data_IF_628085689352
#
_entry.id   IF_628085689352
#
_cell.length_a   1.000
_cell.length_b   1.000
_cell.length_c   1.000
_cell.angle_alpha   90.00
_cell.angle_beta   90.00
_cell.angle_gamma   90.00
#
_symmetry.space_group_name_H-M   'P 1'
#
loop_
_entity.id
_entity.type
_entity.pdbx_description
1 polymer ?
#
# COMPACT_ATOMS: atom_id res chain seq x y z
N UNK A 1 -38.07 -36.24 26.60
CA UNK A 1 -38.34 -34.89 26.93
C UNK A 1 -37.02 -34.27 26.89
N UNK A 2 -36.53 -34.04 25.70
CA UNK A 2 -37.07 -33.09 24.86
C UNK A 2 -35.66 -31.93 24.22
N UNK A 3 -35.57 -32.00 23.42
CA UNK A 3 -33.90 -31.54 22.67
C UNK A 3 -34.09 -29.99 23.10
N UNK A 4 -32.61 -29.38 23.00
CA UNK A 4 -32.13 -27.74 22.82
C UNK A 4 -31.27 -27.94 21.99
N UNK A 5 -31.41 -27.71 21.08
CA UNK A 5 -31.47 -27.45 19.77
C UNK A 5 -30.71 -26.18 19.84
N UNK A 6 -29.25 -26.05 19.54
CA UNK A 6 -29.09 -24.44 19.68
C UNK A 6 -29.54 -23.65 18.41
N UNK A 7 -29.23 -21.98 18.48
CA UNK A 7 -29.45 -21.59 17.65
C UNK A 7 -28.96 -21.63 16.09
N UNK A 8 -29.76 -22.01 14.97
CA UNK A 8 -29.48 -22.08 13.61
C UNK A 8 -28.79 -21.40 12.74
N UNK A 9 -27.80 -21.89 12.03
CA UNK A 9 -27.17 -21.96 11.56
C UNK A 9 -27.75 -21.01 9.78
N UNK A 10 -28.51 -20.56 9.86
CA UNK A 10 -29.52 -20.24 9.04
C UNK A 10 -28.81 -18.34 8.30
N UNK A 11 -27.70 -17.63 8.88
CA UNK A 11 -27.70 -16.44 8.06
C UNK A 11 -26.23 -15.97 7.75
N UNK A 12 -26.02 -17.19 6.89
CA UNK A 12 -24.62 -16.89 6.23
C UNK A 12 -24.25 -16.91 4.88
N UNK A 13 -25.60 -16.92 4.29
CA UNK A 13 -25.63 -17.10 2.80
C UNK A 13 -25.80 -15.58 1.89
N UNK A 14 -26.91 -14.73 2.48
CA UNK A 14 -26.80 -13.29 2.25
C UNK A 14 -25.90 -12.61 2.36
N UNK A 15 -24.86 -12.99 3.42
CA UNK A 15 -23.84 -12.26 3.84
C UNK A 15 -22.74 -12.99 3.03
N UNK A 16 -22.70 -13.53 2.32
CA UNK A 16 -21.46 -14.45 1.23
C UNK A 16 -21.92 -13.61 -0.77
N UNK A 17 -23.35 -14.11 -0.67
CA UNK A 17 -23.08 -13.03 -1.90
C UNK A 17 -23.20 -11.66 -1.97
N UNK A 18 -23.18 -11.00 -0.90
CA UNK A 18 -22.99 -9.34 -0.79
C UNK A 18 -21.54 -9.12 -0.89
N UNK A 19 -20.57 -9.91 -0.23
CA UNK A 19 -19.33 -9.46 0.35
C UNK A 19 -18.78 -9.85 -1.07
N UNK A 20 -19.11 -10.64 -2.14
CA UNK A 20 -18.18 -10.59 -3.36
C UNK A 20 -18.32 -9.07 -3.84
N UNK A 21 -19.71 -9.07 -4.70
CA UNK A 21 -19.67 -7.87 -5.43
C UNK A 21 -18.72 -6.77 -4.49
N UNK A 22 -18.89 -6.68 -3.25
CA UNK A 22 -18.35 -5.32 -2.62
C UNK A 22 -16.94 -5.07 -2.35
N UNK A 23 -16.10 -6.70 -2.34
CA UNK A 23 -14.72 -6.79 -2.36
C UNK A 23 -14.12 -6.34 -3.82
N UNK A 24 -14.91 -6.79 -4.56
CA UNK A 24 -14.60 -6.57 -6.35
C UNK A 24 -14.39 -5.19 -6.00
N UNK A 25 -15.71 -4.30 -5.77
CA UNK A 25 -15.97 -2.97 -6.15
C UNK A 25 -15.10 -2.33 -5.49
N UNK A 26 -14.52 -2.44 -4.16
CA UNK A 26 -13.36 -2.21 -3.30
C UNK A 26 -11.79 -2.34 -3.88
N UNK A 27 -11.85 -3.39 -4.49
CA UNK A 27 -10.48 -3.40 -5.21
C UNK A 27 -10.34 -2.19 -6.65
N UNK A 28 -11.87 -2.12 -6.86
CA UNK A 28 -11.78 -1.00 -8.40
C UNK A 28 -11.41 -0.02 -7.80
N UNK A 29 -12.43 0.47 -6.71
CA UNK A 29 -12.31 1.72 -6.38
C UNK A 29 -10.52 2.16 -5.94
N UNK A 30 -9.60 1.38 -5.02
CA UNK A 30 -8.38 1.37 -4.51
C UNK A 30 -7.51 1.72 -5.66
N UNK A 31 -7.93 0.90 -6.61
CA UNK A 31 -6.80 0.90 -7.65
C UNK A 31 -7.28 2.16 -8.92
N UNK A 32 -8.51 2.17 -8.87
CA UNK A 32 -8.50 3.63 -9.79
C UNK A 32 -8.17 4.90 -9.14
N UNK A 33 -8.50 5.09 -7.68
CA UNK A 33 -8.19 5.88 -6.75
C UNK A 33 -6.65 6.28 -7.01
N UNK A 34 -5.59 5.12 -6.49
CA UNK A 34 -4.41 5.60 -6.72
C UNK A 34 -3.77 5.79 -8.02
N UNK A 35 -4.16 5.36 -9.42
CA UNK A 35 -3.87 5.15 -10.37
C UNK A 35 -4.11 6.97 -10.74
N UNK A 36 -5.33 7.48 -10.94
CA UNK A 36 -5.67 8.52 -11.34
C UNK A 36 -5.77 9.55 -10.56
N UNK A 37 -5.05 9.67 -8.84
CA UNK A 37 -4.58 10.52 -7.79
C UNK A 37 -3.21 11.03 -8.88
N UNK A 38 -2.15 9.54 -8.69
CA UNK A 38 -0.75 9.94 -8.75
C UNK A 38 -0.62 10.37 -10.15
N UNK A 39 -1.54 9.97 -11.61
CA UNK A 39 -1.03 10.37 -12.92
C UNK A 39 -1.66 12.11 -12.99
N UNK A 40 -3.09 12.16 -12.34
CA UNK A 40 -3.83 14.06 -12.33
C UNK A 40 -2.75 14.92 -11.46
N UNK A 41 -2.42 14.37 -10.31
CA UNK A 41 -1.34 15.19 -9.37
C UNK A 41 -0.09 15.23 -10.40
N UNK A 42 0.42 13.85 -10.81
CA UNK A 42 1.81 14.88 -11.83
C UNK A 42 1.52 16.12 -12.72
N UNK A 43 0.29 16.05 -13.37
CA UNK A 43 -0.03 16.63 -14.70
C UNK A 43 -0.54 17.90 -13.62
N UNK A 44 -1.21 17.83 -12.36
CA UNK A 44 -1.16 19.36 -12.39
C UNK A 44 -0.07 19.89 -11.70
N UNK A 45 1.02 18.96 -11.39
CA UNK A 45 2.49 19.90 -10.92
C UNK A 45 3.13 20.23 -12.09
N UNK A 46 3.38 19.20 -12.73
CA UNK A 46 4.22 19.72 -14.78
C UNK A 46 3.75 21.10 -14.94
N UNK A 47 2.00 21.21 -15.17
CA UNK A 47 1.49 22.25 -16.08
C UNK A 47 1.25 22.99 -15.14
N UNK A 48 0.99 23.46 -13.64
CA UNK A 48 0.62 24.38 -13.16
C UNK A 48 1.64 24.69 -12.02
N UNK A 49 2.13 23.78 -11.05
CA UNK A 49 2.57 24.21 -9.61
C UNK A 49 3.76 24.67 -10.23
N UNK A 50 5.03 23.54 -11.30
CA UNK A 50 6.32 23.63 -11.07
C UNK A 50 6.66 25.17 -11.95
N UNK A 51 6.00 25.46 -13.09
CA UNK A 51 6.17 26.25 -14.05
C UNK A 51 6.49 28.03 -13.24
N UNK A 52 4.95 27.72 -12.39
CA UNK A 52 4.79 29.08 -12.12
C UNK A 52 5.93 29.45 -10.33
N UNK A 53 5.58 28.45 -9.85
CA UNK A 53 6.70 28.17 -8.61
C UNK A 53 8.32 28.40 -8.77
N UNK A 54 8.47 27.87 -10.10
CA UNK A 54 10.37 28.08 -10.97
C UNK A 54 10.25 29.55 -11.28
N UNK A 55 9.42 30.15 -11.87
CA UNK A 55 9.15 31.72 -12.18
C UNK A 55 9.23 32.32 -10.78
N UNK A 56 8.97 32.21 -9.54
CA UNK A 56 8.38 33.05 -8.72
C UNK A 56 9.62 33.21 -7.94
N UNK A 57 10.31 31.88 -7.91
CA UNK A 57 11.45 31.49 -6.76
C UNK A 57 12.59 31.50 -6.95
N UNK A 58 13.03 31.37 -8.81
CA UNK A 58 14.31 31.33 -9.20
C UNK A 58 14.92 30.21 -9.50
N UNK A 59 14.28 28.93 -9.02
CA UNK A 59 14.96 27.78 -9.12
C UNK A 59 14.43 26.92 -10.63
N UNK A 60 15.66 26.43 -10.40
CA UNK A 60 15.56 25.56 -12.12
C UNK A 60 14.55 24.50 -12.28
N UNK A 61 13.87 24.78 -13.49
CA UNK A 61 12.40 24.23 -13.63
C UNK A 61 12.79 22.57 -14.33
N UNK A 62 13.89 22.90 -14.80
CA UNK A 62 14.55 21.07 -15.38
C UNK A 62 15.05 20.65 -14.23
N UNK A 63 15.56 20.97 -13.54
CA UNK A 63 15.65 19.92 -12.23
C UNK A 63 14.40 19.76 -11.01
N UNK A 64 13.39 21.06 -11.37
CA UNK A 64 12.53 20.16 -10.48
C UNK A 64 11.75 18.85 -11.09
N UNK A 65 11.84 18.95 -12.82
CA UNK A 65 10.77 18.27 -13.47
C UNK A 65 11.24 17.10 -13.17
N UNK A 66 12.55 16.80 -13.26
CA UNK A 66 13.55 15.76 -13.11
C UNK A 66 13.90 15.09 -11.60
N UNK A 67 13.10 16.32 -10.77
CA UNK A 67 13.38 15.34 -9.13
C UNK A 67 11.69 14.77 -9.73
N UNK A 68 10.54 15.58 -10.27
CA UNK A 68 9.25 14.93 -9.72
C UNK A 68 9.13 13.68 -10.83
N UNK A 69 9.96 14.03 -11.77
CA UNK A 69 9.52 12.42 -12.60
C UNK A 69 10.11 11.22 -12.51
N UNK A 70 11.38 11.66 -11.40
CA UNK A 70 11.92 10.36 -10.68
C UNK A 70 11.01 9.91 -9.63
N UNK A 71 10.66 10.83 -8.70
CA UNK A 71 10.31 10.11 -7.92
C UNK A 71 8.59 9.34 -8.30
N UNK A 72 7.65 10.18 -9.29
CA UNK A 72 6.90 9.40 -9.97
C UNK A 72 6.76 8.38 -10.64
N UNK A 73 7.70 7.95 -11.09
CA UNK A 73 8.31 6.90 -11.99
C UNK A 73 8.90 5.61 -10.69
N UNK A 74 8.74 5.98 -10.00
CA UNK A 74 9.53 4.92 -8.76
C UNK A 74 8.40 4.87 -7.96
N UNK A 75 7.32 5.75 -7.49
CA UNK A 75 5.93 5.03 -7.28
C UNK A 75 5.21 4.53 -8.11
N UNK A 76 4.65 4.97 -9.00
CA UNK A 76 3.87 4.22 -10.40
C UNK A 76 4.71 2.93 -10.67
N UNK A 77 5.94 2.88 -11.07
CA UNK A 77 6.50 2.15 -11.91
C UNK A 77 6.86 0.62 -10.67
N UNK A 78 6.80 0.87 -8.86
CA UNK A 78 7.06 -0.32 -7.97
C UNK A 78 5.67 -0.27 -7.49
N UNK A 79 4.27 0.31 -7.66
CA UNK A 79 2.61 -0.30 -7.89
C UNK A 79 2.59 -1.35 -8.68
N UNK A 80 3.10 -0.75 -9.84
CA UNK A 80 2.58 -1.82 -11.39
C UNK A 80 3.59 -3.30 -11.09
N UNK A 81 4.94 -2.98 -10.16
CA UNK A 81 5.58 -4.61 -10.19
C UNK A 81 4.54 -5.26 -9.19
N UNK A 82 4.35 -4.06 -8.09
CA UNK A 82 3.69 -4.78 -7.19
C UNK A 82 2.26 -5.70 -7.42
N UNK A 83 1.37 -5.05 -8.34
CA UNK A 83 0.17 -5.24 -8.99
C UNK A 83 0.45 -6.77 -9.92
N UNK A 84 1.60 -6.61 -10.66
CA UNK A 84 1.73 -7.63 -11.58
C UNK A 84 2.16 -8.39 -11.28
N UNK A 85 3.43 -8.48 -10.24
CA UNK A 85 3.39 -9.98 -9.50
C UNK A 85 2.72 -11.01 -9.29
N UNK A 86 2.83 -12.22 -9.97
CA UNK A 86 2.42 -13.25 -9.12
C UNK A 86 2.71 -13.73 -7.08
N UNK A 87 1.54 -13.85 -6.83
CA UNK A 87 1.60 -14.02 -4.68
C UNK A 87 1.44 -15.72 -4.63
N UNK A 88 0.33 -16.40 -6.19
CA UNK A 88 0.36 -17.50 -5.53
C UNK A 88 0.31 -18.65 -5.25
N UNK A 89 0.50 -19.77 -4.22
CA UNK A 89 0.81 -20.69 -4.54
C UNK A 89 0.37 -21.75 -5.45
N UNK A 90 1.51 -21.76 -6.34
CA UNK A 90 1.72 -23.00 -7.35
C UNK A 90 1.55 -24.36 -7.19
N UNK A 91 0.14 -24.28 -7.60
CA UNK A 91 -0.61 -25.79 -7.15
C UNK A 91 0.29 -26.63 -7.50
N UNK A 92 1.19 -27.41 -6.49
CA UNK A 92 1.80 -28.91 -6.58
C UNK A 92 1.41 -29.63 -7.89
N UNK A 93 1.58 -30.11 -9.06
CA UNK A 93 1.18 -31.15 -10.00
C UNK A 93 1.17 -32.37 -8.55
N UNK A 94 -0.10 -33.29 -8.76
CA UNK A 94 -0.16 -34.09 -7.86
C UNK A 94 0.70 -35.36 -8.33
N UNK A 95 2.35 -35.68 -7.71
CA UNK A 95 2.39 -36.52 -8.01
C UNK A 95 2.64 -37.54 -6.77
N UNK A 96 1.80 -38.77 -7.56
CA UNK A 96 1.34 -39.94 -7.69
C UNK A 96 0.76 -40.36 -6.34
N UNK A 97 -0.40 -41.11 -6.28
CA UNK A 97 -1.11 -41.92 -5.87
C UNK A 97 -0.65 -42.35 -4.24
N UNK A 98 -1.40 -42.47 -3.30
CA UNK A 98 -0.93 -43.06 -2.17
C UNK A 98 -0.65 -41.55 -1.02
N UNK A 99 -1.68 -41.08 -0.65
CA UNK A 99 -2.17 -41.44 0.76
C UNK A 99 -3.50 -39.92 0.92
N UNK A 100 -4.43 -40.68 1.04
CA UNK A 100 -5.53 -40.05 0.61
C UNK A 100 -5.76 -40.01 2.47
N UNK A 101 -6.18 -38.66 2.95
CA UNK A 101 -6.70 -38.09 4.32
C UNK A 101 -5.57 -37.28 4.40
N UNK A 102 -5.52 -36.17 3.83
CA UNK A 102 -5.50 -34.52 4.94
C UNK A 102 -5.94 -33.62 3.58
N UNK A 103 -6.91 -32.40 4.17
CA UNK A 103 -6.58 -31.13 3.11
C UNK A 103 -5.02 -30.59 2.70
N UNK A 104 -4.84 -30.23 1.88
CA UNK A 104 -3.62 -30.25 0.96
C UNK A 104 -2.62 -29.15 2.28
N UNK A 105 -1.88 -29.70 2.44
CA UNK A 105 -0.99 -28.81 4.16
C UNK A 105 -0.67 -27.57 2.99
N UNK A 106 -1.15 -26.51 3.86
CA UNK A 106 -0.85 -24.73 3.37
C UNK A 106 0.53 -24.81 3.78
N UNK A 107 1.15 -24.95 3.11
CA UNK A 107 2.77 -24.63 3.39
C UNK A 107 2.98 -23.42 4.89
N UNK A 108 4.13 -23.57 5.24
CA UNK A 108 3.90 -22.12 6.42
C UNK A 108 4.25 -21.09 5.89
N UNK A 109 3.18 -19.98 6.71
CA UNK A 109 3.67 -19.03 6.79
C UNK A 109 2.48 -18.09 4.59
N UNK A 110 1.72 -19.95 4.34
CA UNK A 110 1.29 -19.58 3.44
C UNK A 110 -0.50 -19.61 3.92
N UNK A 111 -1.32 -18.46 3.50
CA UNK A 111 -2.61 -18.48 3.97
C UNK A 111 -3.88 -18.54 2.77
N UNK A 112 -4.99 -18.60 2.89
CA UNK A 112 -6.22 -18.61 1.97
C UNK A 112 -6.52 -17.28 2.38
N UNK A 113 -6.60 -16.45 1.36
CA UNK A 113 -7.24 -15.07 1.07
C UNK A 113 -8.72 -15.04 0.88
N UNK A 114 -9.98 -14.98 1.62
CA UNK A 114 -11.24 -14.96 0.91
C UNK A 114 -11.62 -14.26 -0.12
N UNK A 115 -10.73 -13.02 -0.43
CA UNK A 115 -10.85 -11.66 -1.32
C UNK A 115 -10.23 -12.13 -2.57
N UNK A 116 -9.48 -12.96 -2.76
CA UNK A 116 -8.77 -13.50 -4.04
C UNK A 116 -9.16 -15.24 -4.29
N UNK A 117 -10.00 -15.46 -3.39
CA UNK A 117 -10.28 -17.12 -3.32
C UNK A 117 -8.66 -18.25 -3.79
N UNK A 118 -8.34 -17.83 -3.10
CA UNK A 118 -6.72 -18.64 -3.37
C UNK A 118 -5.39 -18.74 -2.27
N UNK A 119 -4.92 -19.22 -2.39
CA UNK A 119 -3.84 -19.74 -1.22
C UNK A 119 -2.34 -18.36 -1.58
N UNK A 120 -2.17 -17.39 -0.86
CA UNK A 120 -0.81 -16.90 -0.78
C UNK A 120 0.60 -17.43 -0.47
N UNK A 121 1.43 -17.47 -0.68
CA UNK A 121 2.86 -17.55 -0.31
C UNK A 121 3.09 -16.35 0.49
N UNK A 122 3.64 -16.69 2.26
CA UNK A 122 3.71 -15.67 2.91
C UNK A 122 3.22 -14.44 2.84
N UNK A 123 1.55 -14.78 2.89
CA UNK A 123 0.77 -13.74 3.14
C UNK A 123 0.83 -12.89 4.17
N UNK A 124 0.53 -11.32 3.19
CA UNK A 124 0.88 -10.52 4.38
C UNK A 124 -0.69 -9.81 4.44
N UNK A 125 -1.18 -9.29 3.57
CA UNK A 125 -2.48 -9.08 3.48
C UNK A 125 -2.85 -8.87 2.44
N UNK A 126 -4.06 -8.54 1.81
CA UNK A 126 -5.27 -8.36 0.54
C UNK A 126 -5.13 -6.46 0.52
N UNK A 127 -4.13 -6.01 -0.23
CA UNK A 127 -4.25 -4.72 -0.42
C UNK A 127 -5.09 -4.17 -1.33
N UNK A 128 -6.48 -3.61 -0.76
CA UNK A 128 -7.33 -2.71 -1.83
C UNK A 128 -6.83 -1.77 -2.82
N UNK A 129 -6.17 -0.65 -2.55
CA UNK A 129 -4.90 -0.23 -3.40
C UNK A 129 -4.44 -0.87 -4.58
N UNK A 130 -3.53 -1.54 -4.26
CA UNK A 130 -3.37 -2.94 -5.55
C UNK A 130 -4.44 -3.54 -6.41
N UNK A 131 -5.42 -4.23 -5.46
CA UNK A 131 -6.37 -4.62 -5.91
C UNK A 131 -5.85 -6.22 -6.01
N UNK A 132 -4.95 -6.17 -5.19
CA UNK A 132 -4.26 -7.81 -5.12
C UNK A 132 -3.76 -7.97 -3.63
N UNK A 133 -3.53 -9.16 -3.34
CA UNK A 133 -2.71 -9.88 -1.69
C UNK A 133 -1.67 -9.27 -2.43
N UNK A 134 -0.77 -8.85 -1.02
CA UNK A 134 0.73 -8.85 -0.82
C UNK A 134 1.30 -10.27 -0.01
N UNK A 135 2.58 -10.33 -0.58
CA UNK A 135 2.96 -11.67 -0.14
C UNK A 135 4.17 -11.75 -0.84
N UNK A 136 4.89 -13.16 -0.63
CA UNK A 136 6.41 -12.97 -0.98
C UNK A 136 7.03 -12.10 -2.12
N UNK A 137 6.19 -12.42 -3.17
CA UNK A 137 6.85 -12.25 -4.88
C UNK A 137 6.94 -10.89 -5.02
N UNK A 138 5.61 -9.88 -3.87
CA UNK A 138 5.37 -8.68 -4.12
C UNK A 138 5.77 -7.95 -2.63
N UNK A 139 5.90 -8.18 -1.80
CA UNK A 139 6.31 -7.39 -0.46
C UNK A 139 7.00 -6.61 -0.97
N UNK A 140 8.60 -6.61 -1.28
CA UNK A 140 9.34 -5.46 -1.41
C UNK A 140 8.81 -4.04 -2.23
N UNK A 141 7.93 -4.39 -3.60
CA UNK A 141 7.51 -3.41 -4.00
C UNK A 141 7.25 -2.55 -3.63
N UNK A 142 5.43 -3.09 -2.48
CA UNK A 142 5.18 -2.76 -1.97
C UNK A 142 5.48 -1.64 -0.69
N UNK A 143 7.02 -2.10 -0.45
CA UNK A 143 7.58 -1.53 0.94
C UNK A 143 8.00 -0.25 -0.12
N UNK A 144 8.47 -0.44 -1.65
CA UNK A 144 9.58 0.51 -2.30
C UNK A 144 7.82 1.42 -2.59
N UNK A 145 7.30 1.34 -3.13
CA UNK A 145 5.56 1.98 -3.14
C UNK A 145 5.64 2.68 -2.46
N UNK A 146 5.26 2.33 -0.98
CA UNK A 146 4.92 2.97 0.05
C UNK A 146 5.83 4.02 0.32
N UNK A 147 7.35 4.23 0.45
CA UNK A 147 8.26 5.03 0.52
C UNK A 147 8.05 6.04 -1.10
N UNK A 148 8.67 5.74 -1.61
CA UNK A 148 8.05 6.71 -2.81
C UNK A 148 6.67 7.27 -3.21
N UNK A 149 5.62 6.91 -2.67
CA UNK A 149 4.91 7.58 -2.76
C UNK A 149 4.65 8.82 -1.60
N UNK A 150 4.66 8.34 -0.43
CA UNK A 150 5.35 9.30 1.10
C UNK A 150 6.11 10.03 0.33
N UNK A 151 7.12 10.09 -0.45
CA UNK A 151 8.20 10.95 -0.82
C UNK A 151 7.59 12.59 -1.84
N UNK A 152 7.09 11.32 -2.98
CA UNK A 152 6.73 12.02 -4.29
C UNK A 152 5.28 12.96 -3.59
N UNK A 153 4.67 12.37 -2.41
CA UNK A 153 3.72 13.42 -1.58
C UNK A 153 3.94 14.56 -0.82
N UNK A 154 5.12 14.76 -0.49
CA UNK A 154 5.52 15.49 0.71
C UNK A 154 6.35 16.08 -0.42
N UNK A 155 6.74 15.82 -1.88
CA UNK A 155 7.47 17.01 -2.25
C UNK A 155 6.39 17.77 -3.30
N UNK A 156 4.60 17.49 -3.45
CA UNK A 156 3.79 17.55 -4.17
C UNK A 156 3.21 18.67 -3.29
N UNK A 157 3.10 18.36 -1.65
CA UNK A 157 2.45 19.04 -0.80
C UNK A 157 3.88 20.46 -0.55
N UNK A 158 4.82 20.30 -0.17
CA UNK A 158 5.70 21.12 -0.26
C UNK A 158 5.23 22.65 -1.57
N UNK A 159 5.55 21.95 -2.40
CA UNK A 159 5.72 22.75 -3.94
C UNK A 159 4.26 23.05 -3.73
N UNK A 160 2.92 22.54 -3.73
CA UNK A 160 1.94 23.32 -4.16
C UNK A 160 1.40 24.55 -3.03
N UNK A 161 1.63 24.12 -1.57
CA UNK A 161 1.93 24.73 -0.35
C UNK A 161 2.64 26.45 -0.38
N UNK A 162 4.05 26.33 -1.40
CA UNK A 162 4.60 27.28 -1.38
C UNK A 162 3.86 28.28 -3.02
N UNK A 163 3.25 27.39 -3.86
CA UNK A 163 2.53 27.58 -4.75
C UNK A 163 1.00 28.86 -4.41
N UNK A 164 0.78 28.31 -3.57
CA UNK A 164 -0.28 28.50 -2.88
C UNK A 164 -0.03 29.83 -2.01
N UNK A 165 1.15 29.63 -1.34
CA UNK A 165 1.40 31.25 -0.64
C UNK A 165 1.88 32.57 -1.54
N UNK A 166 2.65 32.56 -2.70
CA UNK A 166 2.86 33.23 -3.35
C UNK A 166 1.67 33.59 -4.42
N UNK A 167 0.96 32.39 -4.94
CA UNK A 167 -0.12 33.18 -6.12
C UNK A 167 -1.57 33.50 -5.51
N UNK A 168 -1.97 32.71 -4.14
CA UNK A 168 -2.96 33.32 -3.50
C UNK A 168 -3.04 33.80 -2.06
N UNK A 169 -1.59 33.76 -1.48
CA UNK A 169 -1.33 34.37 -0.59
C UNK A 169 -2.00 33.75 0.94
N UNK A 170 -2.35 32.52 0.24
CA UNK A 170 -2.52 31.24 1.63
C UNK A 170 -1.34 31.66 2.67
N UNK A 171 -2.00 31.60 3.95
CA UNK A 171 -0.77 31.68 5.27
C UNK A 171 -1.30 30.27 5.90
N UNK A 172 0.17 29.30 5.52
CA UNK A 172 0.26 28.25 6.79
C UNK A 172 0.69 28.75 8.02
N UNK A 173 0.31 29.24 8.95
CA UNK A 173 0.54 29.29 10.21
C UNK A 173 0.89 28.24 10.99
N UNK A 174 0.61 27.06 10.93
CA UNK A 174 0.35 25.66 11.79
C UNK A 174 -0.77 24.86 11.69
N UNK A 175 -0.60 23.41 12.14
CA UNK A 175 -1.94 22.35 11.48
C UNK A 175 -2.59 22.84 12.05
N UNK A 176 -3.29 23.59 12.50
CA UNK A 176 -5.23 24.44 12.68
C UNK A 176 -5.56 25.00 11.04
N UNK A 177 -4.65 25.60 9.96
CA UNK A 177 -4.72 26.00 9.23
C UNK A 177 -5.36 24.75 8.49
N UNK A 178 -5.00 23.81 8.47
CA UNK A 178 -5.22 22.37 7.94
C UNK A 178 -7.04 21.76 8.26
N UNK A 179 -7.60 22.65 9.49
CA UNK A 179 -9.32 22.13 9.92
C UNK A 179 -9.66 23.09 9.20
N UNK A 180 -9.01 24.83 8.58
CA UNK A 180 -10.04 25.27 8.52
C UNK A 180 -9.81 26.02 6.91
N UNK A 181 -8.49 25.04 6.46
CA UNK A 181 -8.61 25.32 4.39
C UNK A 181 -9.51 24.82 3.86
N UNK A 182 -9.40 23.66 3.86
CA UNK A 182 -11.32 23.44 3.08
C UNK A 182 -12.31 24.19 3.42
N UNK A 183 -12.71 23.97 4.41
CA UNK A 183 -14.33 24.88 4.50
C UNK A 183 -14.05 26.12 3.81
N UNK A 184 -12.99 27.04 4.69
CA UNK A 184 -13.16 28.39 4.11
C UNK A 184 -12.94 28.50 2.54
N UNK A 185 -11.84 27.46 1.99
CA UNK A 185 -11.74 28.03 0.67
C UNK A 185 -13.11 27.45 -0.47
N UNK A 186 -14.07 26.10 0.20
CA UNK A 186 -15.34 25.55 -0.22
C UNK A 186 -16.63 26.71 -0.19
N UNK A 187 -16.39 27.68 0.51
CA UNK A 187 -17.21 28.85 0.77
C UNK A 187 -17.15 29.95 0.18
N UNK A 188 -15.33 30.18 0.20
CA UNK A 188 -15.57 30.98 -0.79
C UNK A 188 -15.28 30.87 -2.66
N UNK A 189 -15.45 29.74 -2.81
CA UNK A 189 -15.28 29.01 -4.07
C UNK A 189 -17.15 29.17 -4.57
N UNK A 190 -18.16 29.01 -3.29
CA UNK A 190 -19.63 29.07 -3.54
C UNK A 190 -20.12 30.12 -3.76
N UNK A 191 -19.36 31.11 -2.83
CA UNK A 191 -19.99 32.74 -3.28
C UNK A 191 -19.42 33.32 -4.54
N UNK A 192 -18.36 32.67 -5.14
CA UNK A 192 -18.23 33.32 -6.04
C UNK A 192 -16.79 34.35 -5.90
N UNK A 193 -15.91 34.71 -4.84
CA UNK A 193 -15.25 34.83 -4.61
C UNK A 193 -13.62 34.36 -4.33
N UNK A 194 -13.48 32.95 -4.73
CA UNK A 194 -12.60 32.45 -5.45
C UNK A 194 -12.95 31.09 -6.48
N UNK A 195 -11.91 31.24 -7.05
CA UNK A 195 -11.80 30.55 -8.27
C UNK A 195 -11.46 29.35 -8.41
N UNK A 196 -11.98 28.26 -9.32
CA UNK A 196 -11.78 26.80 -8.99
C UNK A 196 -10.46 26.34 -9.23
N UNK A 197 -9.50 26.51 -9.79
CA UNK A 197 -8.57 26.71 -9.45
C UNK A 197 -7.67 26.79 -8.08
N UNK A 198 -8.12 27.78 -7.53
CA UNK A 198 -8.27 27.46 -5.93
C UNK A 198 -8.35 26.49 -4.90
N UNK A 199 -9.58 26.33 -5.41
CA UNK A 199 -10.37 25.11 -4.81
C UNK A 199 -9.31 23.36 -4.90
N UNK A 200 -9.26 23.70 -6.19
CA UNK A 200 -8.57 22.13 -6.92
C UNK A 200 -7.64 22.19 -6.01
N UNK A 201 -6.48 23.05 -5.65
CA UNK A 201 -5.02 23.03 -5.26
C UNK A 201 -5.51 22.87 -3.76
N UNK A 202 -6.18 23.26 -3.51
CA UNK A 202 -6.90 23.07 -1.95
C UNK A 202 -7.13 20.96 -1.59
N UNK A 203 -7.52 21.21 -2.37
CA UNK A 203 -8.18 19.47 -3.01
C UNK A 203 -6.90 18.21 -3.17
N UNK A 204 -6.14 18.70 -4.08
CA UNK A 204 -4.88 18.12 -4.19
C UNK A 204 -4.06 18.42 -2.59
N UNK A 205 -3.57 19.39 -2.13
CA UNK A 205 -3.29 19.86 -1.36
C UNK A 205 -3.34 18.44 0.49
N UNK A 206 -5.08 18.21 0.26
CA UNK A 206 -5.44 17.20 1.55
C UNK A 206 -5.03 15.47 0.64
N UNK A 207 -5.10 15.86 -0.63
CA UNK A 207 -4.48 14.17 -1.54
C UNK A 207 -3.03 13.81 -1.15
N UNK A 208 -2.02 14.95 -1.54
CA UNK A 208 -0.88 15.07 -0.94
C UNK A 208 -0.55 15.00 0.78
N UNK A 209 -1.31 15.55 1.41
CA UNK A 209 -1.49 15.01 2.83
C UNK A 209 -1.88 13.94 3.06
N UNK A 210 -3.25 13.03 2.59
CA UNK A 210 -2.84 11.53 3.32
C UNK A 210 -2.22 10.86 2.17
N UNK A 211 -1.59 11.18 1.05
CA UNK A 211 -0.46 10.18 0.38
C UNK A 211 0.81 10.20 1.37
N UNK A 212 1.24 11.38 1.73
CA UNK A 212 2.41 11.34 2.52
C UNK A 212 2.46 10.57 3.99
N UNK A 213 1.28 11.04 4.68
CA UNK A 213 0.86 10.08 5.93
C UNK A 213 0.69 8.54 5.65
N UNK A 214 0.03 8.45 4.91
CA UNK A 214 -0.37 7.16 4.38
C UNK A 214 0.46 6.32 4.29
N UNK A 215 1.34 6.88 2.69
CA UNK A 215 2.69 6.12 2.49
C UNK A 215 3.64 6.13 3.93
N UNK A 216 3.97 7.07 4.81
CA UNK A 216 4.66 6.90 5.46
C UNK A 216 4.23 5.96 6.75
N UNK A 217 3.34 5.67 6.93
CA UNK A 217 2.51 4.64 7.99
C UNK A 217 2.52 3.65 7.37
N UNK A 218 2.21 3.19 6.07
CA UNK A 218 2.63 1.88 5.89
C UNK A 218 4.06 1.48 5.73
N UNK A 219 5.07 2.33 5.06
CA UNK A 219 6.35 2.19 5.18
C UNK A 219 6.80 1.55 6.36
N UNK A 220 6.71 2.76 7.66
CA UNK A 220 7.26 2.58 9.32
C UNK A 220 6.67 0.86 8.98
N UNK A 221 5.65 0.50 9.17
CA UNK A 221 5.20 -0.57 9.27
C UNK A 221 5.43 -1.96 9.07
N UNK A 222 5.65 -1.99 7.54
CA UNK A 222 6.10 -3.21 6.94
C UNK A 222 7.78 -3.07 7.45
N UNK A 223 8.62 -1.67 7.64
CA UNK A 223 9.75 -1.92 8.07
C UNK A 223 9.67 -2.43 9.36
N UNK A 224 8.93 -2.37 10.43
CA UNK A 224 8.99 -2.85 11.99
C UNK A 224 8.55 -4.25 11.72
N UNK A 225 7.59 -5.07 10.44
CA UNK A 225 7.47 -6.20 10.54
C UNK A 225 8.57 -6.96 9.76
N UNK A 226 9.48 -6.25 9.27
CA UNK A 226 10.55 -7.19 8.57
C UNK A 226 11.37 -7.15 9.57
N UNK A 227 11.77 -6.22 10.31
CA UNK A 227 12.85 -6.31 11.14
C UNK A 227 12.25 -7.44 12.18
N UNK A 228 10.98 -7.63 12.51
CA UNK A 228 10.57 -8.63 13.38
C UNK A 228 10.75 -9.88 12.67
N UNK A 229 10.85 -10.37 11.48
CA UNK A 229 10.38 -11.35 10.46
C UNK A 229 8.66 -11.65 10.28
N UNK A 230 8.24 -10.42 11.01
CA UNK A 230 6.78 -11.20 10.67
C UNK A 230 6.31 -10.78 9.28
N UNK A 231 4.96 -11.51 8.87
CA UNK A 231 3.73 -10.26 8.50
C UNK A 231 2.63 -9.82 8.79
N UNK A 232 2.19 -8.98 8.14
CA UNK A 232 0.80 -8.17 8.96
C UNK A 232 -0.26 -9.24 9.48
N UNK A 233 -0.19 -10.31 8.92
CA UNK A 233 -1.49 -11.25 8.79
C UNK A 233 -0.79 -12.11 10.45
N UNK A 234 0.79 -12.58 10.58
CA UNK A 234 0.97 -12.82 11.46
C UNK A 234 0.83 -12.32 12.78
N UNK A 235 1.26 -10.92 12.66
CA UNK A 235 1.15 -9.80 13.86
C UNK A 235 0.35 -9.83 14.49
N UNK A 236 -1.34 -9.57 13.42
CA UNK A 236 -2.46 -9.29 13.38
C UNK A 236 -3.07 -10.82 14.85
N UNK A 237 -2.43 -12.05 14.48
CA UNK A 237 -2.36 -13.26 14.65
C UNK A 237 -2.07 -13.36 16.19
N UNK A 238 -0.86 -12.45 16.60
CA UNK A 238 -0.23 -12.40 17.87
C UNK A 238 0.43 -13.84 18.07
N UNK A 239 1.32 -13.67 16.65
CA UNK A 239 2.47 -14.67 16.20
C UNK A 239 3.54 -14.17 17.17
N UNK A 240 4.74 -14.73 17.24
CA UNK A 240 6.10 -14.53 17.97
C UNK A 240 7.12 -14.18 16.54
N UNK A 241 7.91 -13.04 16.50
CA UNK A 241 9.10 -12.89 15.24
C UNK A 241 9.98 -14.12 15.18
N UNK A 242 10.41 -13.96 14.38
CA UNK A 242 11.74 -14.70 14.40
C UNK A 242 12.92 -14.91 14.84
N UNK A 243 13.64 -15.88 15.23
CA UNK A 243 14.66 -15.94 15.91
C UNK A 243 15.90 -15.82 15.04
N UNK A 244 15.69 -15.17 13.84
CA UNK A 244 16.67 -15.28 12.85
C UNK A 244 17.38 -13.29 12.55
N UNK A 245 18.18 -13.54 12.30
CA UNK A 245 18.90 -12.13 12.09
C UNK A 245 18.04 -11.48 11.25
N UNK A 246 18.57 -9.35 11.97
CA UNK A 246 17.84 -8.69 11.51
C UNK A 246 18.27 -8.79 9.92
N UNK A 247 19.07 -8.96 9.92
CA UNK A 247 20.15 -9.08 8.51
C UNK A 247 19.19 -10.15 7.65
N UNK A 248 19.31 -11.54 7.69
CA UNK A 248 18.05 -12.43 7.18
C UNK A 248 16.87 -12.01 6.70
N UNK A 249 16.16 -11.61 8.00
CA UNK A 249 14.71 -11.20 7.89
C UNK A 249 14.92 -9.98 6.58
N UNK A 250 15.69 -9.05 6.48
CA UNK A 250 15.93 -8.02 5.40
C UNK A 250 16.02 -8.10 4.19
N UNK A 251 17.20 -9.32 4.10
CA UNK A 251 17.33 -10.04 3.17
C UNK A 251 16.31 -10.51 2.14
N UNK A 252 15.85 -10.87 3.34
CA UNK A 252 14.63 -12.54 2.35
C UNK A 252 13.54 -11.54 2.03
N UNK A 253 13.21 -10.52 2.35
CA UNK A 253 11.98 -9.43 2.48
C UNK A 253 12.53 -8.57 0.74
N UNK A 254 13.44 -7.94 0.94
CA UNK A 254 14.06 -6.91 -0.13
C UNK A 254 15.13 -7.63 -0.97
N UNK A 255 15.83 -8.73 -0.82
CA UNK A 255 16.42 -9.21 -1.64
C UNK A 255 18.24 -8.68 -1.83
N UNK A 256 19.27 -9.36 -1.95
CA UNK A 256 20.38 -9.40 -2.17
C UNK A 256 20.38 -7.24 -2.96
N UNK A 257 19.86 -7.39 -3.74
CA UNK A 257 19.55 -5.74 -5.09
C UNK A 257 19.25 -4.77 -4.05
N UNK A 258 18.76 -5.28 -3.14
CA UNK A 258 18.02 -4.43 -2.18
C UNK A 258 17.81 -2.37 -2.56
N UNK A 259 19.08 -2.29 -3.07
CA UNK A 259 19.95 -0.93 -3.21
C UNK A 259 18.98 -0.04 -4.44
N UNK A 260 19.54 -0.84 -5.62
CA UNK A 260 18.79 -0.97 -7.03
C UNK A 260 17.04 -0.67 -6.83
N UNK A 261 16.55 -1.67 -6.43
CA UNK A 261 15.14 -1.64 -6.18
C UNK A 261 14.56 -0.65 -5.09
N UNK A 262 15.44 0.09 -4.54
CA UNK A 262 15.10 1.39 -3.86
C UNK A 262 15.15 2.64 -4.76
N UNK A 263 16.18 2.39 -5.52
CA UNK A 263 16.29 3.81 -6.92
C UNK A 263 15.77 3.61 -7.68
N UNK A 264 14.93 2.12 -8.42
CA UNK A 264 14.31 2.02 -9.76
C UNK A 264 13.18 1.06 -9.46
N UNK A 265 11.93 1.11 -10.07
CA UNK A 265 11.39 -0.09 -10.15
C UNK A 265 11.91 -0.94 -11.10
N UNK A 266 12.76 -1.71 -10.45
CA UNK A 266 13.38 -2.92 -11.61
C UNK A 266 12.32 -4.29 -10.92
N UNK A 267 12.43 -5.54 -11.84
CA UNK A 267 11.68 -6.64 -11.23
C UNK A 267 13.26 -7.52 -11.14
N UNK A 268 13.55 -7.47 -10.15
CA UNK A 268 14.60 -7.88 -9.68
C UNK A 268 14.26 -9.24 -8.65
N UNK A 269 14.74 -9.62 -8.88
CA UNK A 269 14.69 -11.43 -8.16
C UNK A 269 14.64 -11.39 -6.82
N UNK A 270 13.84 -12.59 -6.62
CA UNK A 270 13.18 -12.76 -4.60
C UNK A 270 14.91 -13.64 -4.59
N UNK A 271 15.49 -13.29 -3.63
CA UNK A 271 16.38 -14.41 -2.69
C UNK A 271 15.86 -14.42 -1.06
N UNK A 272 15.49 -16.21 -1.02
CA UNK A 272 15.53 -16.97 -0.21
C UNK A 272 13.84 -17.71 -0.45
N UNK A 273 13.41 -17.83 0.46
CA UNK A 273 12.34 -19.19 0.10
C UNK A 273 10.79 -18.71 0.68
N UNK A 274 11.05 -17.63 1.68
CA UNK A 274 9.93 -16.80 2.52
C UNK A 274 9.33 -17.58 3.41
N UNK A 275 9.63 -18.70 3.80
CA UNK A 275 9.31 -19.90 4.22
C UNK A 275 10.95 -20.33 5.48
N UNK A 276 10.79 -19.35 6.46
CA UNK A 276 11.68 -20.11 7.63
C UNK A 276 11.30 -21.06 7.96
N UNK A 277 11.47 -22.30 7.32
CA UNK A 277 11.32 -23.52 7.99
C UNK A 277 12.09 -23.92 9.17
N UNK A 278 11.47 -23.92 10.26
CA UNK A 278 12.64 -23.85 11.38
C UNK A 278 11.88 -23.31 12.67
N UNK A 279 10.92 -22.52 12.82
CA UNK A 279 10.27 -21.54 13.77
C UNK A 279 9.04 -21.96 13.56
N UNK A 280 8.81 -22.35 14.94
CA UNK A 280 7.26 -22.91 15.47
C UNK A 280 6.65 -24.25 15.13
N UNK A 281 7.31 -25.22 15.39
CA UNK A 281 6.40 -26.41 15.83
C UNK A 281 6.12 -26.80 16.84
N UNK A 282 6.92 -25.60 18.46
CA UNK A 282 7.04 -25.93 19.46
C UNK A 282 5.40 -24.87 19.70
N UNK A 283 4.77 -25.74 20.53
CA UNK A 283 3.80 -24.92 21.18
C UNK A 283 2.51 -25.01 19.83
N UNK A 284 1.73 -25.76 19.50
CA UNK A 284 0.78 -26.41 19.80
C UNK A 284 0.59 -27.97 20.01
N UNK A 285 1.12 -28.38 21.36
CA UNK A 285 0.77 -29.51 21.83
C UNK A 285 -1.19 -28.92 22.64
N UNK A 286 -1.70 -29.58 21.85
CA UNK A 286 -3.01 -29.61 22.11
C UNK A 286 -2.99 -30.33 24.38
N UNK A 287 -3.12 -29.35 24.74
CA UNK A 287 -3.49 -29.82 26.15
C UNK A 287 -4.98 -30.20 26.43
N UNK A 288 -4.94 -31.62 26.53
CA UNK A 288 -5.99 -32.08 26.87
C UNK A 288 -7.23 -31.92 26.73
#
# INVERSE_FOLDING_TARGET
MGSADGPKQSDNWIRRILRRPLTTTLNVIGVSYYTSVTILGAILQWTVVLPELSHALGFSLASHRALMLYLFANAMGNYLLAASSDVHLKKRKRTSFLTANRYPMIPFRAHYCKVCDQCIRKHDHHCFILGKCVGYNNQKYFIYCSLHTALVSVYALLTTAMYMHVSFKTKFLGPFTFFTLLPSSMERWFFGSAGSQELLLVLFLYVCLTGAFGGLCFFTWQMFLMVMGLTTHEAINGERGTDTSIWENFTDTLGKYWLLGMLAPLPLPQYGTGMYEGVTQLARNHSD
#
